data_IF_021637956139
#
_entry.id   IF_021637956139
#
_cell.length_a   1.000
_cell.length_b   1.000
_cell.length_c   1.000
_cell.angle_alpha   90.00
_cell.angle_beta   90.00
_cell.angle_gamma   90.00
#
_symmetry.space_group_name_H-M   'P 1'
#
loop_
_entity.id
_entity.type
_entity.pdbx_description
1 polymer ?
#
# COMPACT_ATOMS: atom_id res chain seq x y z
N UNK A 1 -3.00 -16.64 8.79
CA UNK A 1 -3.48 -15.80 8.11
C UNK A 1 -2.22 -14.35 8.04
N UNK A 2 -1.46 -14.10 7.24
CA UNK A 2 -0.72 -13.10 7.47
C UNK A 2 -0.86 -12.07 6.36
N UNK A 3 -2.09 -11.17 6.94
CA UNK A 3 -2.20 -9.78 6.28
C UNK A 3 -1.03 -8.71 7.21
N UNK A 4 -0.23 -7.78 6.20
CA UNK A 4 0.60 -6.94 6.82
C UNK A 4 -0.29 -5.39 6.79
N UNK A 5 -0.16 -4.78 7.96
CA UNK A 5 -0.26 -3.29 7.66
C UNK A 5 -0.09 -2.63 6.56
N UNK A 6 -1.13 -1.56 5.92
CA UNK A 6 -0.44 -0.71 4.84
C UNK A 6 0.25 -0.14 4.76
N UNK A 7 0.61 0.35 6.17
CA UNK A 7 2.08 0.79 6.22
C UNK A 7 3.37 0.15 5.97
N UNK A 8 3.06 -1.05 6.43
CA UNK A 8 4.27 -2.02 5.49
C UNK A 8 4.40 -2.01 4.23
N UNK A 9 3.66 -1.70 3.65
CA UNK A 9 3.66 -1.96 1.95
C UNK A 9 4.50 -0.77 1.33
N UNK A 10 5.40 -0.91 0.64
CA UNK A 10 6.28 -0.92 0.33
C UNK A 10 6.14 0.30 -1.20
N UNK A 11 4.94 0.07 -1.47
CA UNK A 11 4.60 0.72 -2.79
C UNK A 11 3.86 2.12 -3.24
N UNK A 12 2.70 1.63 -2.01
CA UNK A 12 1.64 2.75 -1.87
C UNK A 12 1.55 3.25 -0.68
N UNK A 13 2.94 3.73 0.50
CA UNK A 13 2.56 3.94 0.47
C UNK A 13 3.72 5.35 0.72
N UNK A 14 3.70 6.47 1.16
CA UNK A 14 4.51 7.79 0.79
C UNK A 14 5.76 7.74 1.18
N UNK A 15 5.47 7.37 2.70
CA UNK A 15 7.00 7.58 3.40
C UNK A 15 7.90 6.43 2.97
N UNK A 16 7.26 5.36 1.95
CA UNK A 16 7.97 3.89 2.22
C UNK A 16 9.09 4.45 0.33
N UNK A 17 8.17 5.57 -0.18
CA UNK A 17 8.82 6.13 -1.88
C UNK A 17 9.93 6.74 -1.87
N UNK A 18 11.39 6.31 -2.09
CA UNK A 18 12.40 6.90 -2.09
C UNK A 18 12.45 7.62 -3.10
N UNK A 19 11.42 7.35 -4.42
CA UNK A 19 11.60 8.11 -5.52
C UNK A 19 10.96 9.38 -5.41
N UNK A 20 10.11 9.50 -4.17
CA UNK A 20 9.32 10.91 -3.79
C UNK A 20 9.69 11.35 -2.35
N UNK A 21 10.76 10.91 -2.04
CA UNK A 21 10.99 11.19 -0.07
C UNK A 21 13.00 11.81 -1.29
N UNK A 22 13.34 11.43 -1.68
CA UNK A 22 14.25 11.72 -2.60
C UNK A 22 14.70 12.54 -3.65
N UNK A 23 13.06 12.88 -4.45
CA UNK A 23 13.31 13.42 -5.43
C UNK A 23 13.74 13.40 -6.45
N UNK A 24 13.69 11.89 -6.71
CA UNK A 24 15.27 10.79 -7.89
C UNK A 24 13.94 10.62 -8.84
N UNK A 25 14.45 11.14 -10.19
CA UNK A 25 13.81 11.41 -11.29
C UNK A 25 14.87 10.38 -12.34
N UNK A 26 13.93 9.76 -13.44
CA UNK A 26 14.82 9.47 -14.63
C UNK A 26 15.74 10.42 -15.50
N UNK A 27 14.82 11.89 -15.36
CA UNK A 27 15.20 12.88 -16.14
C UNK A 27 16.28 13.50 -15.39
N UNK A 28 17.18 14.22 -16.46
CA UNK A 28 18.36 14.90 -15.79
C UNK A 28 18.22 16.45 -15.53
N UNK A 29 17.05 16.21 -15.80
CA UNK A 29 16.62 17.68 -15.88
C UNK A 29 15.81 17.88 -14.19
N UNK A 30 15.57 16.69 -14.09
CA UNK A 30 14.83 16.62 -12.66
C UNK A 30 13.55 17.19 -12.53
N UNK A 31 12.49 16.88 -13.61
CA UNK A 31 11.69 16.78 -13.76
C UNK A 31 10.38 15.51 -13.00
N UNK A 32 9.19 15.75 -12.01
CA UNK A 32 8.72 16.91 -12.05
C UNK A 32 9.29 17.81 -10.87
N UNK A 33 9.90 17.86 -10.58
CA UNK A 33 10.56 18.14 -9.02
C UNK A 33 11.09 19.55 -9.07
N UNK A 34 12.25 19.71 -10.02
CA UNK A 34 13.30 20.38 -10.04
C UNK A 34 13.52 20.90 -11.81
N UNK A 35 12.48 20.32 -12.87
CA UNK A 35 13.07 20.83 -14.15
C UNK A 35 12.68 22.23 -14.50
N UNK A 36 13.08 23.21 -15.22
CA UNK A 36 12.82 24.60 -16.12
C UNK A 36 11.44 24.43 -15.92
N UNK A 37 10.44 23.59 -16.00
CA UNK A 37 8.88 23.79 -16.25
C UNK A 37 8.07 23.68 -15.55
N UNK A 38 8.73 23.82 -14.54
CA UNK A 38 8.13 23.65 -12.90
C UNK A 38 7.93 25.13 -12.40
N UNK A 39 6.98 25.41 -12.13
CA UNK A 39 6.60 26.93 -11.71
C UNK A 39 6.22 27.10 -10.05
N UNK A 40 6.16 25.92 -9.68
CA UNK A 40 6.22 26.24 -7.92
C UNK A 40 7.10 26.10 -6.92
N UNK A 41 6.84 26.89 -5.77
CA UNK A 41 7.74 26.45 -4.86
C UNK A 41 8.72 25.14 -4.57
N UNK A 42 9.91 25.54 -3.74
CA UNK A 42 10.15 24.04 -3.51
C UNK A 42 9.38 23.55 -2.59
N UNK A 43 8.92 22.53 -2.92
CA UNK A 43 8.40 20.71 -2.01
C UNK A 43 9.09 20.25 -1.41
N UNK A 44 8.70 20.37 -0.11
CA UNK A 44 10.01 19.24 0.46
C UNK A 44 8.87 18.14 0.72
N UNK A 45 9.51 16.33 0.63
CA UNK A 45 8.74 15.85 1.27
C UNK A 45 9.77 15.32 2.40
N UNK A 46 8.98 14.54 3.70
CA UNK A 46 9.34 13.58 4.69
C UNK A 46 8.50 13.11 5.54
N UNK A 47 8.92 11.43 5.46
CA UNK A 47 8.16 10.53 6.90
C UNK A 47 7.33 11.03 7.83
N UNK A 48 5.56 11.46 7.79
CA UNK A 48 5.34 11.78 9.31
C UNK A 48 4.63 13.02 8.54
N UNK A 49 4.45 13.37 6.79
CA UNK A 49 4.37 14.74 6.69
C UNK A 49 2.61 14.44 6.51
N UNK A 50 2.55 13.75 6.47
CA UNK A 50 0.71 13.71 6.48
C UNK A 50 0.54 12.74 7.80
N UNK A 51 0.23 13.28 8.48
CA UNK A 51 0.07 12.50 9.83
C UNK A 51 -1.53 11.90 9.89
N UNK A 52 -2.09 12.73 8.88
CA UNK A 52 -3.83 11.66 9.01
C UNK A 52 -3.94 10.63 8.21
N UNK A 53 -3.06 10.34 7.54
CA UNK A 53 -2.74 9.42 6.52
C UNK A 53 -1.98 8.68 7.11
N UNK A 54 -0.90 8.84 7.78
CA UNK A 54 -0.49 7.97 8.47
C UNK A 54 -1.03 6.93 9.85
N UNK A 55 -1.96 7.76 10.59
CA UNK A 55 -3.02 7.58 11.49
C UNK A 55 -4.01 6.18 10.53
N UNK A 56 -4.36 6.83 9.41
CA UNK A 56 -5.47 5.49 8.82
C UNK A 56 -4.25 4.09 8.39
N UNK A 57 -3.68 4.81 7.80
CA UNK A 57 -2.85 3.41 6.97
C UNK A 57 -1.95 2.64 8.33
N UNK A 58 -1.38 3.13 9.09
CA UNK A 58 -1.04 2.16 10.39
C UNK A 58 -2.15 1.38 10.74
N UNK A 59 -3.35 1.48 10.85
CA UNK A 59 -4.81 0.53 11.36
C UNK A 59 -5.46 0.00 9.58
N UNK A 60 -4.89 0.55 8.55
CA UNK A 60 -5.44 0.17 7.70
C UNK A 60 -4.78 -1.35 7.02
N UNK A 61 -5.55 -2.38 6.56
CA UNK A 61 -5.30 -3.62 6.38
C UNK A 61 -4.91 -3.52 4.51
N UNK A 62 -4.17 -3.62 3.82
CA UNK A 62 -4.62 -3.97 2.21
C UNK A 62 -5.53 -5.62 1.94
N UNK A 63 -6.48 -5.71 1.49
CA UNK A 63 -6.84 -7.03 1.34
C UNK A 63 -7.20 -7.43 -0.47
N UNK A 64 -5.92 -7.92 -1.21
CA UNK A 64 -5.56 -7.87 -2.21
C UNK A 64 -6.34 -9.14 -2.55
N UNK A 65 -7.27 -9.39 -3.42
CA UNK A 65 -7.51 -10.35 -4.28
C UNK A 65 -7.54 -10.46 -6.00
N UNK A 66 -7.10 -11.70 -6.61
CA UNK A 66 -6.40 -11.69 -7.89
C UNK A 66 -5.49 -11.53 -8.22
N UNK A 67 -4.29 -11.46 -7.28
CA UNK A 67 -3.06 -10.58 -7.77
C UNK A 67 -1.94 -12.20 -7.20
N UNK A 68 -1.73 -12.61 -7.74
CA UNK A 68 -0.63 -14.03 -7.59
C UNK A 68 1.04 -13.05 -6.89
N UNK A 69 0.83 -11.68 -6.97
CA UNK A 69 2.24 -11.81 -6.51
C UNK A 69 2.59 -11.72 -4.88
N UNK A 70 3.39 -12.14 -4.61
CA UNK A 70 3.60 -12.65 -2.95
C UNK A 70 3.99 -11.19 -2.32
N UNK A 71 4.85 -10.16 -3.04
CA UNK A 71 4.97 -9.01 -2.83
C UNK A 71 3.95 -8.06 -2.45
N UNK A 72 3.21 -7.75 -3.47
CA UNK A 72 1.25 -7.59 -3.38
C UNK A 72 0.52 -7.87 -2.31
N UNK A 73 0.90 -9.31 -1.55
CA UNK A 73 0.71 -9.52 -0.83
C UNK A 73 -1.02 -10.47 -1.17
N UNK A 74 -1.14 -11.42 -1.96
CA UNK A 74 -2.07 -12.30 -2.00
C UNK A 74 -2.62 -12.58 -0.53
N UNK A 75 -2.56 -11.93 0.29
CA UNK A 75 -2.75 -11.83 1.93
C UNK A 75 -4.26 -12.52 2.49
N UNK A 76 -5.21 -13.01 1.13
CA UNK A 76 -6.21 -13.60 1.40
C UNK A 76 -6.03 -15.08 0.47
N UNK A 77 -4.74 -15.23 -0.08
CA UNK A 77 -4.30 -16.52 -1.21
C UNK A 77 -5.33 -16.92 -2.54
N UNK A 78 -6.30 -15.90 -2.58
CA UNK A 78 -7.43 -15.77 -3.61
C UNK A 78 -6.85 -15.54 -5.15
N UNK A 79 -6.79 -15.79 -5.98
CA UNK A 79 -6.24 -15.54 -7.18
C UNK A 79 -7.64 -15.81 -8.02
N UNK A 80 -7.43 -15.25 -9.55
CA UNK A 80 -8.42 -15.30 -10.70
C UNK A 80 -8.62 -16.55 -10.91
N UNK A 81 -7.88 -17.39 -10.56
CA UNK A 81 -7.44 -19.08 -10.85
C UNK A 81 -8.41 -19.59 -9.53
N UNK A 82 -8.91 -19.44 -9.03
CA UNK A 82 -9.37 -20.11 -7.73
C UNK A 82 -10.93 -20.25 -8.03
N UNK A 83 -12.00 -21.07 -7.65
CA UNK A 83 -13.38 -21.39 -7.93
C UNK A 83 -13.98 -20.88 -6.71
N UNK A 84 -15.40 -21.06 -6.82
CA UNK A 84 -16.07 -20.29 -5.46
C UNK A 84 -15.42 -21.28 -3.95
N UNK A 85 -15.50 -21.94 -4.44
CA UNK A 85 -15.17 -22.87 -2.77
C UNK A 85 -13.48 -22.04 -1.97
N UNK A 86 -12.66 -22.03 -2.87
CA UNK A 86 -11.70 -21.09 -2.49
C UNK A 86 -11.56 -20.04 -1.78
N UNK A 87 -12.81 -19.07 -2.11
CA UNK A 87 -13.67 -18.05 -2.30
C UNK A 87 -14.03 -17.88 -0.87
N UNK A 88 -15.29 -19.04 -0.75
CA UNK A 88 -16.16 -18.94 0.64
C UNK A 88 -14.75 -19.77 1.77
N UNK A 89 -14.16 -20.14 1.55
CA UNK A 89 -12.58 -20.97 2.68
C UNK A 89 -12.60 -19.51 3.05
N UNK A 90 -11.64 -18.78 2.28
CA UNK A 90 -11.10 -17.57 2.87
C UNK A 90 -12.23 -16.87 3.74
N UNK A 91 -13.39 -16.00 3.21
CA UNK A 91 -14.29 -15.55 3.86
C UNK A 91 -14.29 -16.00 4.98
N UNK A 92 -14.40 -17.49 5.08
CA UNK A 92 -14.76 -17.64 6.38
C UNK A 92 -13.61 -18.00 7.49
N UNK A 93 -12.50 -17.90 6.80
CA UNK A 93 -11.35 -17.68 8.11
C UNK A 93 -11.54 -16.06 8.24
N UNK A 94 -11.72 -14.92 6.91
CA UNK A 94 -11.85 -13.83 7.67
C UNK A 94 -12.77 -13.76 8.61
N UNK A 95 -13.92 -14.33 8.76
CA UNK A 95 -14.92 -13.50 9.52
C UNK A 95 -14.71 -14.55 11.19
N UNK A 96 -14.10 -15.44 10.92
CA UNK A 96 -13.62 -16.13 12.14
C UNK A 96 -12.53 -15.45 12.79
N UNK A 97 -11.68 -14.46 12.29
CA UNK A 97 -10.47 -13.69 13.22
C UNK A 97 -11.45 -12.56 13.37
N UNK A 98 -12.61 -11.88 12.40
CA UNK A 98 -13.11 -10.45 12.89
C UNK A 98 -14.14 -10.59 13.57
N UNK A 99 -14.36 -11.60 14.01
CA UNK A 99 -15.66 -11.67 14.74
C UNK A 99 -15.03 -12.05 16.21
N UNK A 100 -13.65 -12.18 16.27
CA UNK A 100 -13.10 -11.69 17.54
C UNK A 100 -12.47 -10.92 18.22
N UNK A 101 -12.78 -9.87 17.48
CA UNK A 101 -11.93 -8.29 17.52
C UNK A 101 -13.36 -7.38 17.08
N UNK A 102 -14.50 -7.83 16.73
CA UNK A 102 -15.62 -6.74 16.16
C UNK A 102 -16.53 -7.59 17.94
N UNK A 103 -16.81 -6.51 18.96
CA UNK A 103 -17.46 -6.53 19.87
C UNK A 103 -18.49 -5.39 19.36
#
# INVERSE_FOLDING_TARGET
MGTRVVADSGWHVYANMEQLLEKRTITPEGCPFTCPHYKGGEVKYWKGMLPQTDALISRAINISIGVSDPGLGSAFGVTMRDGADAVDACVARFRAVAGKYLR
#
